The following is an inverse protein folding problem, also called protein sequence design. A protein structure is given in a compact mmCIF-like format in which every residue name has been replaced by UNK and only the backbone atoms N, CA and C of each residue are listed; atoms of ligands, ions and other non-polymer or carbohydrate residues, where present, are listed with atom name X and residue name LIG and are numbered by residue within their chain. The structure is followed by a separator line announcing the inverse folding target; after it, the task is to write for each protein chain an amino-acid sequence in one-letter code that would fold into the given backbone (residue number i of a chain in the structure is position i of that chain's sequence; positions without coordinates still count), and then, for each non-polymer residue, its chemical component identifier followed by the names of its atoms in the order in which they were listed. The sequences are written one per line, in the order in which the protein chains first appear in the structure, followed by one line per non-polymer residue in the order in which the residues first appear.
data_IF_906099013886
#
_entry.id   IF_906099013886
#
_cell.length_a   1.000
_cell.length_b   1.000
_cell.length_c   1.000
_cell.angle_alpha   90.00
_cell.angle_beta   90.00
_cell.angle_gamma   90.00
#
_symmetry.space_group_name_H-M   'P 1'
#
loop_
_entity.id
_entity.type
_entity.pdbx_description
1 polymer ?
#
# COMPACT_ATOMS: atom_id res chain seq x y z
N UNK A 1 6.35 29.80 -1.59
CA UNK A 1 5.67 29.09 -2.27
C UNK A 1 5.70 27.56 -1.93
N UNK A 2 4.70 27.39 -1.41
CA UNK A 2 4.10 25.99 -0.35
C UNK A 2 2.55 25.73 -0.31
N UNK A 3 1.78 26.23 -0.96
CA UNK A 3 0.52 26.09 -1.41
C UNK A 3 0.16 24.87 -3.37
N UNK A 4 1.08 24.74 -3.72
CA UNK A 4 0.88 24.29 -5.15
C UNK A 4 0.80 22.53 -4.85
N UNK A 5 2.26 22.54 -4.08
CA UNK A 5 2.94 20.73 -3.89
C UNK A 5 1.53 20.67 -3.03
N UNK A 6 0.95 21.27 -1.85
CA UNK A 6 -0.11 20.79 -1.04
C UNK A 6 -1.44 20.26 -1.50
N UNK A 7 -1.21 20.89 -2.94
CA UNK A 7 -2.75 20.79 -3.48
C UNK A 7 -3.00 19.51 -4.12
N UNK A 8 -1.26 19.24 -4.76
CA UNK A 8 -1.63 18.27 -6.09
C UNK A 8 -1.72 16.99 -5.00
N UNK A 9 -1.00 16.97 -4.11
CA UNK A 9 -0.77 15.75 -3.09
C UNK A 9 -1.94 15.48 -2.12
N UNK A 10 -3.21 16.09 -2.43
CA UNK A 10 -4.69 16.17 -1.80
C UNK A 10 -5.49 15.38 -3.20
N UNK A 11 -5.28 16.05 -4.26
CA UNK A 11 -5.94 15.56 -4.98
C UNK A 11 -5.71 14.17 -5.33
N UNK A 12 -4.00 13.91 -5.76
CA UNK A 12 -4.05 12.66 -5.83
C UNK A 12 -4.30 11.30 -4.41
N UNK A 13 -4.28 12.17 -3.28
CA UNK A 13 -4.91 11.47 -2.11
C UNK A 13 -6.70 10.97 -1.95
N UNK A 14 -7.07 12.17 -3.00
CA UNK A 14 -8.97 12.16 -3.06
C UNK A 14 -9.02 10.99 -4.04
N UNK A 15 -8.20 11.23 -5.18
CA UNK A 15 -8.64 10.09 -6.04
C UNK A 15 -8.62 8.71 -5.25
N UNK A 16 -7.35 8.36 -4.92
CA UNK A 16 -6.75 6.73 -4.43
C UNK A 16 -8.04 6.61 -3.61
N UNK A 17 -8.91 7.76 -2.65
CA UNK A 17 -9.94 7.36 -1.68
C UNK A 17 -11.46 7.12 -2.68
N UNK A 18 -11.25 7.32 -3.59
CA UNK A 18 -12.51 7.40 -4.30
C UNK A 18 -12.12 5.98 -5.20
N UNK A 19 -11.51 5.13 -5.62
CA UNK A 19 -11.25 3.62 -5.98
C UNK A 19 -11.65 2.69 -5.24
N UNK A 20 -11.88 1.82 -5.82
CA UNK A 20 -12.38 0.31 -5.17
C UNK A 20 -11.12 -0.12 -4.49
N UNK A 21 -10.46 0.01 -3.19
CA UNK A 21 -9.76 -0.53 -2.21
C UNK A 21 -10.28 -1.98 -1.32
N UNK A 22 -11.83 -1.92 -1.47
CA UNK A 22 -12.48 -2.59 -0.34
C UNK A 22 -12.05 -4.37 -0.37
N UNK A 23 -11.55 -4.70 -1.81
CA UNK A 23 -11.08 -5.86 -1.28
C UNK A 23 -9.48 -6.60 -1.81
N UNK A 24 -9.08 -5.28 -1.93
CA UNK A 24 -7.54 -5.48 -2.29
C UNK A 24 -6.77 -6.15 -0.65
N UNK A 25 -7.25 -6.72 0.17
CA UNK A 25 -6.46 -7.57 0.91
C UNK A 25 -6.97 -7.67 2.20
N UNK A 26 -6.78 -8.19 3.49
CA UNK A 26 -7.65 -9.19 4.48
C UNK A 26 -8.03 -8.01 5.12
N UNK A 27 -7.65 -6.53 5.63
CA UNK A 27 -7.87 -5.74 6.16
C UNK A 27 -7.50 -4.52 6.03
N UNK A 28 -8.52 -3.65 5.27
CA UNK A 28 -8.39 -1.99 4.31
C UNK A 28 -8.77 -1.24 5.03
N UNK A 29 -7.88 -0.15 5.42
CA UNK A 29 -8.49 1.01 5.80
C UNK A 29 -7.92 2.59 4.98
N UNK A 30 -8.93 3.26 4.86
CA UNK A 30 -8.88 4.68 4.03
C UNK A 30 -9.25 5.97 4.80
N UNK A 31 -8.75 6.89 4.91
CA UNK A 31 -9.21 8.33 4.88
C UNK A 31 -9.81 8.73 6.87
N UNK A 32 -9.78 7.37 7.48
CA UNK A 32 -10.13 7.81 8.66
C UNK A 32 -9.59 6.37 9.45
N UNK A 33 -8.05 6.46 9.68
CA UNK A 33 -6.95 5.60 9.89
C UNK A 33 -7.03 5.79 11.75
N UNK A 34 -7.18 5.36 12.60
CA UNK A 34 -7.12 5.73 14.20
C UNK A 34 -5.97 5.82 14.39
N UNK A 35 -5.49 6.87 15.56
CA UNK A 35 -4.59 7.25 16.05
C UNK A 35 -3.38 6.55 16.64
N UNK A 36 -4.20 5.54 16.84
CA UNK A 36 -3.03 4.17 17.86
C UNK A 36 -2.63 3.39 16.38
N UNK A 37 -3.54 2.89 15.54
CA UNK A 37 -2.96 2.22 14.17
C UNK A 37 -1.94 2.74 13.80
N UNK A 38 -2.48 4.13 13.10
CA UNK A 38 -0.78 4.87 12.45
C UNK A 38 0.29 4.61 13.37
N UNK A 39 0.39 5.20 14.72
CA UNK A 39 1.37 5.21 15.63
C UNK A 39 2.47 3.85 15.79
N UNK A 40 1.11 3.02 15.46
CA UNK A 40 1.80 1.23 15.67
C UNK A 40 2.54 1.04 14.14
N UNK A 41 1.77 1.38 13.04
CA UNK A 41 2.55 0.72 12.01
C UNK A 41 3.53 2.21 11.70
N UNK A 42 3.78 3.20 12.40
CA UNK A 42 4.93 3.83 12.26
C UNK A 42 5.83 3.41 12.83
N UNK A 43 5.94 2.46 14.16
CA UNK A 43 6.74 2.36 15.04
C UNK A 43 7.71 1.16 14.44
N UNK A 44 6.73 0.22 13.43
CA UNK A 44 7.23 -0.86 13.04
C UNK A 44 7.66 -0.41 11.69
N UNK A 45 7.06 0.14 10.62
CA UNK A 45 8.17 0.89 9.08
C UNK A 45 9.15 1.51 9.77
N UNK A 46 9.31 1.92 10.89
CA UNK A 46 11.09 2.56 11.25
C UNK A 46 10.72 3.50 10.83
N UNK A 47 9.63 4.48 11.08
CA UNK A 47 9.02 5.96 9.74
C UNK A 47 9.63 6.03 8.58
N UNK A 48 9.58 5.22 7.86
CA UNK A 48 9.64 4.94 6.32
C UNK A 48 8.61 6.40 5.74
N UNK A 49 7.39 6.67 6.16
CA UNK A 49 6.42 7.50 5.93
C UNK A 49 6.05 8.42 7.07
N UNK A 50 5.37 9.50 6.71
CA UNK A 50 4.76 10.81 7.75
C UNK A 50 3.70 10.15 7.96
N UNK A 51 2.96 9.77 9.14
CA UNK A 51 1.62 9.89 9.49
C UNK A 51 0.58 10.81 8.55
N UNK A 52 0.61 11.51 8.00
CA UNK A 52 -0.22 12.47 7.11
C UNK A 52 0.10 11.73 5.64
N UNK A 53 1.09 11.05 5.32
CA UNK A 53 1.30 10.84 4.14
C UNK A 53 0.11 9.81 3.53
N UNK A 54 -0.41 9.01 5.05
CA UNK A 54 -0.67 7.79 4.36
C UNK A 54 -2.69 7.38 3.87
N UNK A 55 -2.55 7.27 2.95
CA UNK A 55 -3.75 7.43 2.20
C UNK A 55 -4.71 6.03 2.57
N UNK A 56 -3.89 4.99 1.76
CA UNK A 56 -4.65 3.69 2.10
C UNK A 56 -3.53 2.85 3.30
N UNK A 57 -4.24 2.17 3.88
CA UNK A 57 -3.20 1.01 4.97
C UNK A 57 -3.98 -0.44 3.83
N UNK A 58 -3.40 -1.17 4.54
CA UNK A 58 -3.46 -2.72 4.01
C UNK A 58 -2.80 -3.70 5.28
N UNK A 59 -3.45 -4.35 6.59
CA UNK A 59 -2.99 -5.13 6.91
C UNK A 59 -3.32 -6.52 6.25
N UNK A 60 -1.73 -7.56 6.29
CA UNK A 60 -1.91 -8.61 5.44
C UNK A 60 -1.98 -10.02 5.93
N UNK A 61 -0.84 -9.70 7.14
CA UNK A 61 -1.19 -10.73 8.41
C UNK A 61 -1.41 -9.68 9.56
N UNK A 62 -3.08 -10.31 9.85
CA UNK A 62 -3.85 -10.52 10.89
C UNK A 62 -3.40 -10.91 12.08
N UNK A 63 -2.92 -12.13 12.58
CA UNK A 63 -2.95 -13.22 13.13
C UNK A 63 -1.46 -12.67 14.42
N UNK A 64 -0.62 -12.16 13.46
CA UNK A 64 0.37 -11.44 14.55
C UNK A 64 0.44 -10.06 13.95
N UNK A 65 -0.10 -9.23 15.16
CA UNK A 65 -0.53 -8.04 14.97
C UNK A 65 0.51 -6.80 14.64
N UNK A 66 0.27 -6.59 12.89
CA UNK A 66 1.41 -5.78 12.25
C UNK A 66 2.42 -6.56 11.45
N UNK A 67 2.47 -7.57 11.69
CA UNK A 67 3.94 -8.29 11.28
C UNK A 67 4.06 -8.16 9.78
N UNK A 68 3.00 -8.11 8.78
CA UNK A 68 3.11 -8.05 7.37
C UNK A 68 1.93 -6.64 6.97
N UNK A 69 2.20 -5.92 6.37
CA UNK A 69 1.58 -4.96 6.18
C UNK A 69 1.95 -4.05 4.74
N UNK A 70 0.91 -3.14 4.45
CA UNK A 70 1.04 -2.41 3.09
C UNK A 70 0.60 -0.92 3.23
N UNK A 71 1.60 0.44 2.86
CA UNK A 71 0.59 1.58 2.92
C UNK A 71 0.76 2.37 1.73
N UNK A 72 -0.28 2.93 0.97
CA UNK A 72 -0.39 3.25 -0.03
C UNK A 72 0.21 5.21 0.35
N UNK A 73 1.23 5.83 -0.21
CA UNK A 73 1.44 7.40 0.18
C UNK A 73 1.05 8.28 -1.41
N UNK A 74 1.51 9.30 -1.13
CA UNK A 74 1.41 9.93 -2.53
C UNK A 74 2.12 9.38 -3.69
N UNK A 75 3.19 8.85 -2.83
CA UNK A 75 4.43 9.08 -4.00
C UNK A 75 5.12 7.66 -3.85
N UNK A 76 4.87 6.17 -3.14
CA UNK A 76 5.10 5.07 -3.08
C UNK A 76 4.18 4.59 -2.26
N UNK A 77 4.60 3.07 -2.28
CA UNK A 77 4.18 1.93 -1.65
C UNK A 77 5.17 1.68 -0.80
N UNK A 78 4.34 1.49 0.44
CA UNK A 78 5.74 1.23 2.01
C UNK A 78 5.19 -0.38 2.03
N UNK A 79 6.05 -1.46 1.96
CA UNK A 79 5.44 -2.80 2.28
C UNK A 79 6.53 -2.79 3.35
N UNK A 80 6.32 -3.86 4.69
CA UNK A 80 6.91 -4.45 5.33
C UNK A 80 6.28 -5.99 5.33
N UNK A 81 7.60 -6.24 6.41
CA UNK A 81 7.56 -7.61 6.83
C UNK A 81 8.17 -8.08 7.71
N UNK A 82 8.16 -9.35 8.88
CA UNK A 82 8.87 -9.52 9.92
C UNK A 82 8.59 -8.61 11.34
N UNK A 83 7.49 -7.55 11.15
CA UNK A 83 7.69 -6.53 12.05
C UNK A 83 8.60 -5.31 11.93
N UNK A 84 8.28 -5.26 10.54
CA UNK A 84 8.72 -3.99 10.18
C UNK A 84 10.52 -4.55 10.33
N UNK A 85 10.92 -5.75 10.63
CA UNK A 85 12.70 -5.70 10.39
C UNK A 85 13.00 -5.75 8.94
N UNK A 86 11.79 -5.84 7.70
CA UNK A 86 12.56 -5.96 6.35
C UNK A 86 11.35 -4.84 6.33
N UNK A 87 11.75 -3.51 5.29
CA UNK A 87 10.48 -2.54 4.95
C UNK A 87 11.86 -1.95 3.45
N UNK A 88 10.20 -2.03 2.53
CA UNK A 88 10.56 -1.92 1.13
C UNK A 88 9.64 -0.66 0.71
N UNK A 89 10.33 0.37 0.08
CA UNK A 89 9.58 1.45 -0.42
C UNK A 89 9.59 1.50 -1.54
N UNK A 90 8.85 1.12 -2.21
CA UNK A 90 8.22 1.29 -4.28
C UNK A 90 7.88 2.76 -4.21
N UNK A 91 8.94 3.68 -5.12
CA UNK A 91 8.45 4.82 -5.65
C UNK A 91 7.75 4.47 -6.66
N UNK A 92 6.09 5.27 -7.04
CA UNK A 92 5.33 5.07 -8.13
C UNK A 92 6.04 4.69 -9.64
N UNK A 93 7.24 6.05 -9.34
CA UNK A 93 7.87 5.99 -10.57
C UNK A 93 8.96 5.11 -11.07
N UNK A 94 9.43 4.03 -9.87
CA UNK A 94 10.21 3.19 -10.77
C UNK A 94 9.38 2.05 -10.71
N UNK A 95 8.33 1.53 -10.37
CA UNK A 95 7.36 0.49 -11.23
C UNK A 95 7.64 0.36 -12.25
N UNK A 96 8.25 -0.43 -12.91
CA UNK A 96 7.96 -1.00 -14.53
C UNK A 96 6.78 -1.79 -14.89
N UNK A 97 6.76 -2.50 -14.01
CA UNK A 97 5.37 -3.68 -13.98
C UNK A 97 4.83 -4.23 -13.03
N UNK A 98 3.77 -4.09 -13.38
CA UNK A 98 2.56 -5.07 -12.12
C UNK A 98 1.87 -5.99 -12.59
N UNK A 99 2.12 -7.32 -12.23
CA UNK A 99 1.26 -8.61 -12.24
C UNK A 99 0.77 -9.23 -10.95
N UNK A 100 -0.34 -10.41 -11.31
CA UNK A 100 -1.01 -11.06 -10.08
C UNK A 100 -0.61 -12.48 -10.60
N UNK A 101 -0.33 -13.61 -9.34
CA UNK A 101 -0.84 -14.93 -9.40
C UNK A 101 -2.13 -15.34 -8.59
N UNK A 102 -2.47 -16.12 -8.30
CA UNK A 102 -3.63 -16.56 -7.52
C UNK A 102 -3.28 -16.40 -6.10
N UNK A 103 -2.89 -16.15 -5.61
CA UNK A 103 -2.02 -15.42 -4.03
C UNK A 103 -1.49 -14.27 -3.76
N UNK A 104 -0.38 -14.07 -5.09
CA UNK A 104 0.34 -13.02 -5.15
C UNK A 104 0.38 -11.80 -6.12
N UNK A 105 0.46 -10.48 -5.42
CA UNK A 105 0.56 -9.27 -6.39
C UNK A 105 2.29 -9.09 -6.47
N UNK A 106 2.85 -9.25 -8.22
CA UNK A 106 4.30 -9.01 -8.27
C UNK A 106 4.34 -7.48 -9.30
N UNK A 107 5.09 -6.74 -8.09
CA UNK A 107 5.55 -5.62 -8.31
C UNK A 107 7.13 -5.84 -8.95
N UNK A 108 7.63 -5.40 -10.40
CA UNK A 108 9.10 -5.25 -10.39
C UNK A 108 9.33 -3.15 -10.62
N UNK A 109 10.10 -3.44 -10.13
CA UNK A 109 10.76 -1.79 -9.74
C UNK A 109 12.37 -2.29 -9.79
N UNK A 110 12.35 -0.87 -10.86
CA UNK A 110 13.81 -1.03 -10.96
C UNK A 110 14.55 -2.50 -11.49
N UNK A 111 15.60 -2.57 -10.91
CA UNK A 111 16.34 -3.95 -11.00
C UNK A 111 15.83 -5.30 -10.02
N UNK A 112 14.34 -4.74 -9.31
CA UNK A 112 13.92 -5.62 -8.18
C UNK A 112 12.54 -6.67 -8.78
N UNK A 113 12.21 -7.91 -8.58
CA UNK A 113 11.05 -8.57 -8.36
C UNK A 113 10.56 -8.28 -7.04
N UNK A 114 9.57 -8.26 -6.35
CA UNK A 114 8.81 -8.56 -5.51
C UNK A 114 7.55 -9.04 -5.60
N UNK A 115 7.11 -10.34 -4.80
CA UNK A 115 6.51 -11.06 -5.30
C UNK A 115 5.59 -10.50 -3.46
N UNK A 116 4.51 -10.54 -3.42
CA UNK A 116 4.03 -10.51 -2.22
C UNK A 116 2.39 -10.94 -1.89
N UNK A 117 2.41 -12.04 -0.88
CA UNK A 117 1.21 -12.46 -0.45
C UNK A 117 0.22 -11.90 -0.03
N UNK A 118 -1.45 -12.01 -0.44
CA UNK A 118 -1.90 -11.14 0.19
C UNK A 118 -3.16 -11.53 1.76
N UNK A 119 -2.06 -12.57 2.38
CA UNK A 119 -2.83 -13.27 3.18
C UNK A 119 -3.19 -14.53 3.18
N UNK A 120 -3.69 -15.54 3.91
CA UNK A 120 -4.29 -16.93 3.61
C UNK A 120 -5.88 -17.23 2.97
N UNK A 121 -6.39 -16.21 2.83
CA UNK A 121 -7.68 -16.11 2.11
C UNK A 121 -7.37 -15.95 0.74
N UNK A 122 -6.12 -15.22 0.00
CA UNK A 122 -5.66 -14.43 -0.85
C UNK A 122 -6.69 -14.96 -2.19
N UNK A 123 -6.19 -16.27 -2.74
CA UNK A 123 -7.08 -17.23 -3.70
C UNK A 123 -8.36 -16.90 -3.90
N UNK A 124 -9.08 -17.34 -2.74
CA UNK A 124 -10.45 -17.50 -2.16
C UNK A 124 -11.47 -16.04 -3.12
N UNK A 125 -10.81 -15.38 -2.14
CA UNK A 125 -11.16 -14.05 -2.17
C UNK A 125 -10.81 -12.79 -3.01
N UNK A 126 -9.82 -13.28 -3.79
CA UNK A 126 -8.89 -13.20 -5.09
C UNK A 126 -8.22 -11.58 -4.80
N UNK A 127 -7.63 -11.59 -3.76
CA UNK A 127 -7.17 -10.29 -3.32
C UNK A 127 -6.07 -10.08 -4.31
N UNK A 128 -5.15 -10.87 -5.06
CA UNK A 128 -4.11 -10.22 -6.24
C UNK A 128 -4.81 -9.50 -7.08
N UNK A 129 -6.20 -9.65 -7.52
CA UNK A 129 -6.63 -9.41 -8.78
C UNK A 129 -6.85 -8.09 -8.23
N UNK A 130 -7.32 -7.64 -7.39
CA UNK A 130 -8.16 -6.49 -7.03
C UNK A 130 -7.01 -5.55 -6.89
N UNK A 131 -6.13 -5.80 -6.07
CA UNK A 131 -4.86 -5.28 -5.65
C UNK A 131 -3.98 -4.79 -7.51
N UNK A 132 -3.70 -5.60 -8.35
CA UNK A 132 -3.56 -5.72 -9.34
C UNK A 132 -4.31 -4.05 -9.69
N UNK A 133 -5.62 -4.46 -10.06
CA UNK A 133 -6.47 -2.98 -10.42
C UNK A 133 -6.69 -1.84 -9.65
N UNK A 134 -6.17 -1.95 -8.81
CA UNK A 134 -6.23 -0.96 -7.81
C UNK A 134 -4.97 0.03 -7.86
N UNK A 135 -3.78 -1.06 -8.28
CA UNK A 135 -2.42 0.18 -8.31
C UNK A 135 -2.56 0.60 -9.81
N UNK A 136 -3.36 -0.63 -10.78
CA UNK A 136 -2.67 0.15 -11.84
C UNK A 136 -4.06 1.24 -12.31
N UNK A 137 -4.73 1.72 -11.38
CA UNK A 137 -5.37 2.78 -11.50
C UNK A 137 -4.91 4.00 -10.98
N UNK A 138 -4.44 3.43 -9.97
CA UNK A 138 -3.40 4.84 -9.22
C UNK A 138 -2.55 4.97 -10.23
N UNK A 139 -1.45 4.19 -11.38
CA UNK A 139 -0.61 4.60 -12.32
C UNK A 139 -1.06 5.88 -12.64
N UNK A 140 -2.15 4.90 -13.12
CA UNK A 140 -2.62 5.66 -14.63
C UNK A 140 -3.29 7.15 -14.08
N UNK A 141 -2.77 7.70 -12.99
CA UNK A 141 -3.71 9.03 -12.60
C UNK A 141 -2.43 10.23 -13.32
N UNK A 142 -3.06 11.07 -13.91
CA UNK A 142 -1.92 12.67 -14.77
C UNK A 142 -2.00 13.33 -13.84
#
# INVERSE_FOLDING_TARGET
MDNEITRADNKFAEYVMELDYSSIGPSVYAGNISSSVLSDIMAISRRAFRRQDVIVYVGIDMDEEYDEGMVFTSDAIIYWLDSGEEVVRIPYSEIERVDFDDTDIIIEHGDTVLSITLGEDAEDERYPRYMYNFIMDILDYE
#
